data_IF_380442329702
#
_entry.id   IF_380442329702
#
_cell.length_a   1.000
_cell.length_b   1.000
_cell.length_c   1.000
_cell.angle_alpha   90.00
_cell.angle_beta   90.00
_cell.angle_gamma   90.00
#
_symmetry.space_group_name_H-M   'P 1'
#
loop_
_entity.id
_entity.type
_entity.pdbx_description
1 polymer ?
#
# COMPACT_ATOMS: atom_id res chain seq x y z
N UNK A 1 11.12 -28.76 23.63
CA UNK A 1 9.69 -28.17 23.37
C UNK A 1 10.28 -26.30 22.45
N UNK A 2 9.78 -26.76 21.15
CA UNK A 2 10.31 -25.15 20.50
C UNK A 2 9.40 -24.00 21.23
N UNK A 3 9.88 -23.29 22.03
CA UNK A 3 9.08 -21.93 22.23
C UNK A 3 8.66 -21.19 21.28
N UNK A 4 7.22 -21.21 21.41
CA UNK A 4 6.52 -20.22 20.59
C UNK A 4 6.77 -18.84 20.37
N UNK A 5 7.14 -18.59 19.16
CA UNK A 5 7.01 -16.81 19.64
C UNK A 5 6.08 -15.64 20.42
N UNK A 6 6.59 -15.13 21.08
CA UNK A 6 5.42 -14.52 21.91
C UNK A 6 6.29 -12.98 21.18
N UNK A 7 5.21 -12.90 19.67
CA UNK A 7 4.93 -11.26 19.06
C UNK A 7 4.12 -10.39 19.82
N UNK A 8 5.25 -9.36 20.60
CA UNK A 8 4.84 -8.00 21.98
C UNK A 8 3.82 -7.25 20.59
N UNK A 9 2.89 -7.33 20.94
CA UNK A 9 1.20 -6.18 20.26
C UNK A 9 2.14 -5.24 20.34
N UNK A 10 2.92 -4.52 20.64
CA UNK A 10 3.86 -3.30 20.43
C UNK A 10 4.83 -3.09 18.95
N UNK A 11 5.28 -4.53 18.70
CA UNK A 11 5.60 -4.64 17.29
C UNK A 11 5.47 -4.61 16.02
N UNK A 12 3.68 -5.11 16.41
CA UNK A 12 2.67 -5.04 14.91
C UNK A 12 2.10 -3.27 14.31
N UNK A 13 2.40 -2.92 15.58
CA UNK A 13 1.81 -1.43 15.29
C UNK A 13 3.09 -0.80 14.71
N UNK A 14 4.28 -0.81 15.19
CA UNK A 14 5.40 -0.36 14.58
C UNK A 14 6.04 0.01 13.56
N UNK A 15 5.58 -1.64 12.98
CA UNK A 15 5.96 -2.53 11.87
C UNK A 15 4.60 -1.59 10.50
N UNK A 16 3.42 -1.29 11.12
CA UNK A 16 2.53 -0.61 9.90
C UNK A 16 2.69 1.04 9.92
N UNK A 17 3.54 1.58 11.11
CA UNK A 17 3.69 2.80 10.74
C UNK A 17 5.23 3.10 10.23
N UNK A 18 6.24 2.34 10.21
CA UNK A 18 7.22 2.04 9.29
C UNK A 18 6.80 1.85 8.05
N UNK A 19 5.83 0.74 7.24
CA UNK A 19 5.49 0.85 6.17
C UNK A 19 4.49 1.83 5.69
N UNK A 20 3.69 2.94 6.18
CA UNK A 20 3.16 4.02 6.02
C UNK A 20 4.03 5.05 5.64
N UNK A 21 5.09 5.53 6.71
CA UNK A 21 5.84 6.32 6.32
C UNK A 21 7.17 6.29 5.18
N UNK A 22 7.54 5.04 4.87
CA UNK A 22 8.00 4.54 3.61
C UNK A 22 7.20 5.11 1.90
N UNK A 23 5.57 4.51 2.57
CA UNK A 23 4.81 5.03 1.34
C UNK A 23 4.70 5.71 1.47
N UNK A 24 4.52 6.57 1.78
CA UNK A 24 4.41 7.90 1.95
C UNK A 24 5.42 8.94 1.29
N UNK A 25 7.05 8.71 1.89
CA UNK A 25 8.32 9.30 1.19
C UNK A 25 7.71 8.83 -0.32
N UNK A 26 8.21 7.12 -0.93
CA UNK A 26 8.31 6.77 -1.79
C UNK A 26 7.27 7.55 -3.36
N UNK A 27 5.83 8.04 -2.18
CA UNK A 27 4.97 8.94 -3.12
C UNK A 27 5.15 10.34 -3.11
N UNK A 28 5.96 10.64 -2.36
CA UNK A 28 6.22 12.05 -2.22
C UNK A 28 7.28 12.22 -3.60
N UNK A 29 8.10 11.57 -3.37
CA UNK A 29 9.47 11.29 -4.31
C UNK A 29 9.01 11.30 -6.17
N UNK A 30 7.65 10.49 -5.87
CA UNK A 30 7.53 10.12 -7.22
C UNK A 30 6.03 10.84 -7.71
N UNK A 31 5.71 11.70 -7.01
CA UNK A 31 4.28 12.20 -6.88
C UNK A 31 2.90 12.19 -8.24
N UNK A 32 4.07 12.29 -9.34
CA UNK A 32 3.80 12.61 -10.30
C UNK A 32 3.09 11.39 -10.98
N UNK A 33 4.48 10.19 -11.70
CA UNK A 33 4.41 9.24 -11.64
C UNK A 33 3.63 8.39 -11.22
N UNK A 34 3.10 8.53 -9.77
CA UNK A 34 2.16 7.84 -8.92
C UNK A 34 1.01 7.99 -8.98
N UNK A 35 0.56 9.75 -9.45
CA UNK A 35 -0.54 9.73 -10.05
C UNK A 35 -1.03 9.26 -11.68
N UNK A 36 -0.15 9.27 -12.18
CA UNK A 36 0.33 8.46 -13.68
C UNK A 36 -0.45 7.27 -13.74
N UNK A 37 0.50 6.31 -12.86
CA UNK A 37 0.50 5.21 -12.47
C UNK A 37 -1.30 4.98 -12.16
N UNK A 38 -1.80 5.41 -11.04
CA UNK A 38 -3.16 5.66 -10.31
C UNK A 38 -3.95 5.40 -11.71
N UNK A 39 -3.91 6.98 -12.27
CA UNK A 39 -5.23 7.60 -13.18
C UNK A 39 -5.01 6.43 -14.34
N UNK A 40 -3.73 5.61 -15.21
CA UNK A 40 -4.07 4.42 -15.96
C UNK A 40 -3.90 3.08 -15.46
N UNK A 41 -4.31 3.12 -13.87
CA UNK A 41 -4.60 1.56 -13.73
C UNK A 41 -3.72 0.70 -14.09
N UNK A 42 -2.19 1.13 -14.05
CA UNK A 42 -1.13 1.01 -14.03
C UNK A 42 -0.83 0.05 -12.71
N UNK A 43 -0.90 -1.27 -12.02
CA UNK A 43 -0.74 -2.26 -10.83
C UNK A 43 0.99 -2.50 -10.73
N UNK A 44 1.83 -2.17 -11.92
CA UNK A 44 3.19 -2.77 -11.67
C UNK A 44 4.00 -1.72 -11.43
N UNK A 45 3.56 -0.34 -11.98
CA UNK A 45 4.05 1.18 -11.80
C UNK A 45 3.27 1.61 -9.90
N UNK A 46 2.30 1.35 -9.70
CA UNK A 46 2.06 1.36 -8.51
C UNK A 46 3.56 0.73 -7.57
N UNK A 47 3.11 -1.00 -7.71
CA UNK A 47 4.03 -1.58 -6.93
C UNK A 47 5.49 -1.52 -7.14
N UNK A 48 6.15 -0.60 -8.43
CA UNK A 48 7.24 -0.39 -8.44
C UNK A 48 8.07 1.08 -7.35
N UNK A 49 6.83 1.75 -7.74
CA UNK A 49 7.01 3.39 -6.85
C UNK A 49 7.00 3.08 -5.33
N UNK A 50 5.89 2.38 -5.05
CA UNK A 50 5.60 1.89 -3.69
C UNK A 50 6.84 0.72 -3.16
N UNK A 51 7.37 0.35 -3.72
CA UNK A 51 8.20 -0.53 -3.44
C UNK A 51 7.39 -1.80 -2.53
N UNK A 52 6.37 -2.24 -2.84
CA UNK A 52 6.18 -3.56 -2.07
C UNK A 52 6.40 -4.78 -2.59
N UNK A 53 6.59 -5.70 -1.27
CA UNK A 53 6.61 -6.59 -1.50
C UNK A 53 5.16 -7.75 -1.68
N UNK A 54 5.19 -8.50 -2.93
CA UNK A 54 4.16 -9.49 -3.91
C UNK A 54 3.04 -9.18 -2.94
N UNK A 55 2.50 -7.87 -3.02
CA UNK A 55 1.04 -7.77 -2.61
C UNK A 55 0.04 -8.86 -3.10
N UNK A 56 -0.85 -9.14 -2.57
CA UNK A 56 -2.16 -10.43 -2.63
C UNK A 56 -2.70 -9.86 -4.00
N UNK A 57 -3.22 -8.75 -3.60
CA UNK A 57 -4.08 -7.68 -5.11
C UNK A 57 -3.98 -6.65 -4.75
N UNK A 58 -3.82 -5.85 -6.35
CA UNK A 58 -4.03 -4.58 -6.58
C UNK A 58 -4.86 -4.08 -7.63
N UNK A 59 -6.04 -3.39 -6.37
CA UNK A 59 -7.11 -3.28 -7.62
C UNK A 59 -7.61 -1.87 -7.25
N UNK A 60 -8.01 -1.13 -8.53
CA UNK A 60 -8.41 0.19 -9.14
C UNK A 60 -9.46 0.47 -9.22
N UNK A 61 -10.49 1.68 -8.01
CA UNK A 61 -11.65 2.09 -8.57
C UNK A 61 -11.77 4.04 -8.59
N UNK A 62 -12.83 4.29 -8.94
CA UNK A 62 -13.64 5.86 -8.83
C UNK A 62 -14.08 6.02 -7.63
N UNK A 63 -13.71 6.64 -6.66
CA UNK A 63 -14.54 7.14 -5.80
C UNK A 63 -15.82 7.97 -5.92
N UNK A 64 -16.75 8.02 -4.98
CA UNK A 64 -17.97 9.01 -5.33
C UNK A 64 -17.60 10.13 -5.88
N UNK A 65 -16.78 10.94 -5.24
CA UNK A 65 -16.19 12.27 -5.59
C UNK A 65 -15.20 12.49 -7.05
N UNK A 66 -15.40 11.44 -7.54
CA UNK A 66 -14.75 11.13 -8.84
C UNK A 66 -12.91 10.94 -8.60
N UNK A 67 -12.51 10.95 -7.54
CA UNK A 67 -11.05 10.70 -7.48
C UNK A 67 -10.95 9.20 -7.71
N UNK A 68 -9.32 8.94 -8.46
CA UNK A 68 -9.26 7.59 -8.70
C UNK A 68 -8.37 7.08 -7.35
N UNK A 69 -8.58 5.85 -7.24
CA UNK A 69 -8.31 5.28 -6.17
C UNK A 69 -7.19 3.67 -6.26
N UNK A 70 -6.12 3.62 -5.74
CA UNK A 70 -5.84 2.24 -6.16
C UNK A 70 -6.01 1.52 -4.17
N UNK A 71 -6.44 0.59 -4.25
CA UNK A 71 -6.62 -0.50 -3.16
C UNK A 71 -5.83 -1.64 -3.11
N UNK A 72 -4.75 -1.72 -1.99
CA UNK A 72 -3.94 -2.98 -2.52
C UNK A 72 -4.13 -3.60 -1.34
N UNK A 73 -3.85 -5.32 -1.55
CA UNK A 73 -4.10 -5.71 -0.70
C UNK A 73 -3.08 -6.67 -0.14
N UNK A 74 -2.24 -6.96 1.00
CA UNK A 74 -1.27 -7.59 1.34
C UNK A 74 -2.12 -8.95 2.36
N UNK A 75 -0.82 -9.89 1.95
CA UNK A 75 -1.42 -11.13 2.66
C UNK A 75 0.02 -11.97 3.05
N UNK A 76 0.32 -11.96 4.84
CA UNK A 76 1.39 -12.75 5.24
C UNK A 76 0.84 -13.86 5.79
N UNK A 77 0.80 -15.15 5.69
CA UNK A 77 -0.13 -16.12 6.81
C UNK A 77 -0.83 -15.47 6.72
N UNK A 78 -0.88 -15.57 8.61
CA UNK A 78 -2.41 -15.27 8.89
C UNK A 78 -3.07 -13.48 8.81
N UNK A 79 -2.15 -12.95 8.95
CA UNK A 79 -2.50 -11.11 8.42
C UNK A 79 -2.43 -10.71 7.51
N UNK A 80 -3.79 -10.27 6.94
CA UNK A 80 -3.88 -9.48 6.12
C UNK A 80 -4.01 -7.97 6.41
N UNK A 81 -3.83 -7.10 5.47
CA UNK A 81 -4.03 -5.69 5.70
C UNK A 81 -4.05 -4.61 4.14
N UNK A 82 -4.94 -3.63 4.35
CA UNK A 82 -5.06 -2.83 2.87
C UNK A 82 -5.30 -1.90 2.89
N UNK A 83 -4.24 -1.12 2.35
CA UNK A 83 -3.70 0.63 1.48
C UNK A 83 -5.26 0.68 0.66
N UNK A 84 -5.34 1.89 1.06
CA UNK A 84 -6.25 2.62 -0.28
C UNK A 84 -5.35 3.99 -0.46
N UNK A 85 -5.43 4.80 -1.23
CA UNK A 85 -4.94 5.69 -2.04
C UNK A 85 -5.28 6.52 -2.75
N UNK A 86 -6.18 7.21 -2.66
CA UNK A 86 -6.45 8.02 -3.98
C UNK A 86 -5.83 9.48 -3.88
N UNK A 87 -6.06 9.56 -5.74
CA UNK A 87 -5.63 10.45 -6.01
C UNK A 87 -6.53 11.78 -6.57
N UNK A 88 -6.20 13.12 -6.77
CA UNK A 88 -7.28 13.83 -6.96
C UNK A 88 -7.16 14.19 -8.52
N UNK A 89 -8.77 14.30 -9.27
CA UNK A 89 -8.15 15.12 -10.61
C UNK A 89 -7.81 16.05 -10.61
N UNK A 90 -6.91 16.31 -11.49
CA UNK A 90 -6.49 17.59 -12.45
C UNK A 90 -7.19 17.96 -13.21
#
# INVERSE_FOLDING_TARGET
MPKKPRVKQGDDLMIVADAYTLYSQNISLNTDAFRAAVRTRNAQAVRNILGLPRPSSISFFTAQDGRRCVNIVFSSGTTSGRLTICVPRQ
#
